data_IF_935843830421
#
_entry.id   IF_935843830421
#
_cell.length_a   1.000
_cell.length_b   1.000
_cell.length_c   1.000
_cell.angle_alpha   90.00
_cell.angle_beta   90.00
_cell.angle_gamma   90.00
#
_symmetry.space_group_name_H-M   'P 1'
#
loop_
_entity.id
_entity.type
_entity.pdbx_description
1 polymer ?
#
# COMPACT_ATOMS: atom_id res chain seq x y z
N UNK A 1 3.96 -21.16 -21.99
CA UNK A 1 3.76 -19.91 -22.79
C UNK A 1 3.50 -18.18 -22.48
N UNK A 2 3.95 -17.53 -22.35
CA UNK A 2 3.81 -16.27 -21.75
C UNK A 2 2.79 -15.49 -22.74
N UNK A 3 1.70 -15.44 -22.70
CA UNK A 3 0.74 -14.32 -23.11
C UNK A 3 1.33 -13.06 -23.60
N UNK A 4 1.43 -12.74 -24.94
CA UNK A 4 1.83 -11.88 -25.25
C UNK A 4 0.44 -10.05 -24.46
N UNK A 5 1.45 -9.43 -24.72
CA UNK A 5 0.53 -8.36 -24.40
C UNK A 5 -0.26 -7.76 -25.50
N UNK A 6 -1.64 -6.92 -25.69
CA UNK A 6 -1.76 -6.27 -27.08
C UNK A 6 -1.66 -4.49 -26.80
N UNK A 7 -0.59 -4.22 -27.79
CA UNK A 7 -1.21 -2.19 -27.63
C UNK A 7 -1.56 -1.93 -28.39
N UNK A 8 -3.08 -1.43 -29.01
CA UNK A 8 -3.64 -0.73 -29.46
C UNK A 8 -3.50 0.92 -29.84
N UNK A 9 -3.09 1.26 -30.49
CA UNK A 9 -3.09 2.75 -31.24
C UNK A 9 -3.69 3.07 -32.69
N UNK A 10 -4.72 3.85 -32.61
CA UNK A 10 -5.38 4.31 -33.75
C UNK A 10 -6.16 3.08 -34.20
N UNK A 11 -5.99 2.52 -35.40
CA UNK A 11 -6.53 0.95 -35.82
C UNK A 11 -5.54 0.35 -36.19
N UNK A 12 -4.43 0.40 -35.43
CA UNK A 12 -3.63 -0.81 -35.32
C UNK A 12 -3.49 -1.62 -34.09
N UNK A 13 -2.82 -2.57 -34.05
CA UNK A 13 -2.32 -3.28 -32.95
C UNK A 13 -1.22 -3.94 -33.03
N UNK A 14 -0.42 -4.46 -32.03
CA UNK A 14 0.99 -4.67 -31.97
C UNK A 14 1.18 -5.59 -30.80
N UNK A 15 1.79 -7.11 -30.96
CA UNK A 15 2.10 -7.37 -29.84
C UNK A 15 3.00 -7.78 -28.95
N UNK A 16 3.51 -7.60 -27.58
CA UNK A 16 4.39 -7.43 -27.42
C UNK A 16 4.62 -8.94 -26.44
N UNK A 17 5.80 -9.63 -26.46
CA UNK A 17 6.37 -10.90 -25.72
C UNK A 17 6.62 -10.40 -24.43
N UNK A 18 7.54 -8.87 -23.91
CA UNK A 18 7.79 -8.73 -22.69
C UNK A 18 6.69 -8.55 -21.64
N UNK A 19 6.92 -8.50 -20.44
CA UNK A 19 5.99 -7.89 -19.27
C UNK A 19 6.61 -6.88 -19.23
N UNK A 20 7.40 -6.05 -19.58
CA UNK A 20 8.69 -5.04 -19.34
C UNK A 20 7.71 -3.98 -20.85
N UNK A 21 7.29 -2.96 -20.36
CA UNK A 21 6.86 -2.23 -21.85
C UNK A 21 7.60 -0.66 -22.19
N UNK A 22 8.68 -0.39 -22.78
CA UNK A 22 9.46 0.66 -23.25
C UNK A 22 8.83 1.75 -23.81
N UNK A 23 8.94 3.11 -23.25
CA UNK A 23 8.01 4.49 -24.17
C UNK A 23 8.80 4.10 -25.59
N UNK A 24 10.14 4.30 -25.82
CA UNK A 24 10.88 4.09 -26.87
C UNK A 24 10.73 2.84 -27.56
N UNK A 25 10.04 1.87 -27.34
CA UNK A 25 9.46 0.52 -28.38
C UNK A 25 8.45 0.86 -28.81
N UNK A 26 7.43 1.54 -27.96
CA UNK A 26 6.09 1.75 -28.14
C UNK A 26 6.47 3.00 -29.81
N UNK A 27 7.17 3.82 -28.99
CA UNK A 27 7.46 5.16 -30.36
C UNK A 27 7.50 4.25 -31.01
N UNK A 28 8.78 3.35 -31.11
CA UNK A 28 9.18 2.87 -32.51
C UNK A 28 8.45 2.07 -33.54
N UNK A 29 7.54 1.16 -32.85
CA UNK A 29 6.27 0.24 -33.62
C UNK A 29 4.93 0.73 -34.10
N UNK A 30 4.85 2.33 -33.64
CA UNK A 30 3.69 3.14 -33.87
C UNK A 30 3.69 4.24 -34.93
N UNK A 31 5.18 4.37 -34.64
CA UNK A 31 5.62 5.84 -35.16
C UNK A 31 5.25 6.63 -35.23
N UNK A 32 5.31 6.93 -33.09
CA UNK A 32 5.34 8.20 -32.75
C UNK A 32 6.13 9.30 -32.41
N UNK A 33 6.39 10.26 -32.31
CA UNK A 33 7.38 10.88 -32.15
C UNK A 33 6.97 11.30 -30.65
N UNK A 34 5.94 11.74 -29.71
CA UNK A 34 6.05 11.73 -28.70
C UNK A 34 6.91 10.88 -27.80
N UNK A 35 7.87 11.67 -26.76
CA UNK A 35 8.23 10.38 -25.47
C UNK A 35 6.91 10.35 -24.57
N UNK A 36 6.01 11.12 -24.49
CA UNK A 36 5.03 11.34 -23.81
C UNK A 36 4.03 10.14 -24.12
N UNK A 37 4.13 9.11 -23.50
CA UNK A 37 3.34 8.32 -23.85
C UNK A 37 2.92 7.49 -22.49
N UNK A 38 1.80 7.42 -22.28
CA UNK A 38 0.97 6.14 -21.44
C UNK A 38 -0.10 5.14 -21.75
N UNK A 39 -0.67 4.07 -21.00
CA UNK A 39 -1.55 2.95 -21.75
C UNK A 39 -2.28 2.91 -20.63
N UNK A 40 -3.51 2.86 -21.16
CA UNK A 40 -4.91 2.66 -20.41
C UNK A 40 -5.50 0.98 -20.66
N UNK A 41 -5.58 0.70 -20.05
CA UNK A 41 -6.39 -0.49 -20.14
C UNK A 41 -7.88 -0.43 -20.34
N UNK A 42 -8.60 -1.38 -20.57
CA UNK A 42 -9.92 -2.17 -21.32
C UNK A 42 -10.51 -1.68 -19.74
N UNK A 43 -10.59 -1.49 -18.41
CA UNK A 43 -10.92 -1.17 -16.89
C UNK A 43 -10.71 0.96 -16.80
N UNK A 44 -10.00 1.02 -17.73
CA UNK A 44 -9.85 2.70 -17.70
C UNK A 44 -8.72 3.05 -16.70
N UNK A 45 -7.98 2.09 -15.88
CA UNK A 45 -6.66 1.82 -15.53
C UNK A 45 -5.82 2.30 -15.96
N UNK A 46 -5.14 3.68 -15.57
CA UNK A 46 -3.72 4.48 -16.12
C UNK A 46 -2.68 4.17 -16.13
N UNK A 47 -1.62 3.27 -16.77
CA UNK A 47 -0.04 3.32 -16.63
C UNK A 47 0.79 3.85 -17.10
N UNK A 48 1.43 4.82 -16.43
CA UNK A 48 2.79 5.74 -16.86
C UNK A 48 3.63 5.05 -16.82
N UNK A 49 4.71 5.77 -17.78
CA UNK A 49 6.23 5.42 -17.59
C UNK A 49 6.97 5.65 -16.33
N UNK A 50 7.92 5.11 -15.93
CA UNK A 50 8.78 5.38 -14.83
C UNK A 50 9.90 6.37 -15.16
N UNK A 51 10.71 6.94 -14.43
CA UNK A 51 11.56 7.83 -15.07
C UNK A 51 12.34 7.29 -15.87
N UNK A 52 12.72 5.59 -16.05
CA UNK A 52 13.69 4.84 -16.78
C UNK A 52 12.72 4.88 -18.64
N UNK A 53 11.43 5.55 -18.47
CA UNK A 53 10.49 5.29 -19.47
C UNK A 53 10.19 3.98 -19.67
N UNK A 54 9.96 2.89 -18.49
CA UNK A 54 9.18 1.75 -18.59
C UNK A 54 8.10 1.45 -17.88
N UNK A 55 7.23 0.50 -18.45
CA UNK A 55 5.43 1.07 -18.07
C UNK A 55 5.84 -0.57 -17.23
N UNK A 56 5.25 -0.73 -15.89
CA UNK A 56 5.89 -2.02 -15.27
C UNK A 56 4.31 -1.91 -14.47
N UNK A 57 4.03 -3.39 -13.97
CA UNK A 57 2.87 -3.84 -12.87
C UNK A 57 1.67 -3.73 -13.96
N UNK A 58 1.67 -4.16 -15.30
CA UNK A 58 0.41 -4.24 -15.90
C UNK A 58 -0.51 -5.44 -15.66
N UNK A 59 -1.62 -5.18 -15.24
CA UNK A 59 -2.28 -5.95 -14.53
C UNK A 59 -3.00 -7.03 -15.84
N UNK A 60 -2.98 -6.19 -16.91
CA UNK A 60 -3.94 -6.36 -18.34
C UNK A 60 -3.08 -7.05 -18.91
N UNK A 61 -3.78 -7.34 -20.36
CA UNK A 61 -3.21 -7.85 -21.21
C UNK A 61 -3.71 -6.95 -22.97
N UNK A 62 -4.53 -6.36 -22.58
CA UNK A 62 -4.87 -5.33 -23.47
C UNK A 62 -4.83 -3.96 -23.17
N UNK A 63 -4.13 -3.21 -24.07
CA UNK A 63 -3.80 -1.34 -23.61
C UNK A 63 -3.68 -0.65 -24.62
N UNK A 64 -4.66 0.52 -24.66
CA UNK A 64 -4.81 1.67 -25.90
C UNK A 64 -3.27 2.60 -25.15
N UNK A 65 -2.77 2.48 -26.19
CA UNK A 65 -1.58 3.72 -26.08
C UNK A 65 -1.86 5.45 -26.45
N UNK A 66 -1.51 6.24 -25.45
CA UNK A 66 -1.96 7.17 -25.29
C UNK A 66 -0.92 8.36 -25.06
N UNK A 67 -0.48 8.65 -26.66
CA UNK A 67 0.49 9.40 -26.71
C UNK A 67 -0.01 11.25 -26.18
N UNK A 68 0.83 11.87 -25.80
CA UNK A 68 0.37 13.52 -24.87
C UNK A 68 1.25 14.77 -25.53
N UNK A 69 0.53 15.62 -25.48
CA UNK A 69 1.88 16.71 -25.55
C UNK A 69 2.57 17.42 -24.76
N UNK A 70 2.11 17.00 -23.80
CA UNK A 70 2.09 17.61 -22.14
C UNK A 70 3.24 16.50 -21.48
N UNK A 71 4.02 16.42 -20.78
CA UNK A 71 4.77 15.65 -20.12
C UNK A 71 4.13 15.39 -19.01
N UNK A 72 3.95 13.38 -19.22
CA UNK A 72 3.67 12.87 -17.73
C UNK A 72 3.75 12.19 -16.93
N UNK A 73 4.16 11.91 -15.86
CA UNK A 73 5.09 11.33 -15.32
C UNK A 73 4.47 10.99 -13.88
N UNK A 74 4.73 9.48 -13.28
CA UNK A 74 4.45 9.20 -11.77
C UNK A 74 5.71 9.69 -10.90
N UNK A 75 5.09 9.74 -9.67
CA UNK A 75 6.42 10.59 -8.83
C UNK A 75 6.26 9.62 -7.53
N UNK A 76 7.08 9.89 -6.76
CA UNK A 76 7.06 9.35 -5.47
C UNK A 76 6.80 9.97 -4.34
N UNK A 77 5.99 10.27 -3.21
CA UNK A 77 6.62 10.70 -2.07
C UNK A 77 6.17 9.38 -0.87
N UNK A 78 7.14 9.59 -0.11
CA UNK A 78 7.07 8.97 1.63
C UNK A 78 6.85 9.79 2.76
N UNK A 79 6.11 9.08 3.37
CA UNK A 79 5.74 10.13 4.48
C UNK A 79 5.72 8.89 5.73
N UNK A 80 6.75 9.54 6.78
CA UNK A 80 6.93 8.53 7.68
C UNK A 80 6.27 8.95 9.13
N UNK A 81 5.78 7.84 9.13
CA UNK A 81 4.32 7.53 10.51
C UNK A 81 4.93 8.64 11.81
N UNK A 82 3.94 9.54 12.26
CA UNK A 82 4.51 10.48 13.34
C UNK A 82 4.39 9.55 14.81
N UNK A 83 3.23 8.68 14.94
CA UNK A 83 2.39 7.37 15.74
C UNK A 83 2.80 6.12 15.59
N UNK A 84 3.26 5.39 16.09
CA UNK A 84 2.79 3.66 15.67
C UNK A 84 3.06 3.40 17.28
N UNK A 85 2.32 2.05 17.43
CA UNK A 85 2.22 1.22 18.93
C UNK A 85 1.58 0.26 18.56
N UNK A 86 1.50 -0.72 19.48
CA UNK A 86 0.92 -2.21 19.31
C UNK A 86 0.00 -2.07 20.63
N UNK A 87 -1.52 -2.16 21.08
CA UNK A 87 -2.19 -2.70 22.24
C UNK A 87 -2.58 -3.95 22.39
N UNK A 88 -2.61 -4.23 23.85
CA UNK A 88 -2.97 -5.84 23.97
C UNK A 88 -4.19 -6.14 24.53
N UNK A 89 -4.70 -7.02 25.06
CA UNK A 89 -6.13 -7.67 25.59
C UNK A 89 -5.80 -7.55 27.36
N UNK A 90 -4.36 -8.27 27.74
CA UNK A 90 -3.88 -8.74 28.62
C UNK A 90 -3.03 -7.84 28.96
N UNK A 91 -3.09 -6.12 28.46
CA UNK A 91 -2.10 -5.39 30.06
C UNK A 91 -1.48 -4.15 29.15
N UNK A 92 -0.70 -3.19 30.22
CA UNK A 92 -0.61 -2.08 29.39
C UNK A 92 0.80 -2.43 28.27
N UNK A 93 0.89 -1.35 27.57
CA UNK A 93 1.63 -1.65 26.29
C UNK A 93 3.13 -1.47 27.08
N UNK A 94 4.09 -2.58 26.28
CA UNK A 94 5.17 -3.15 26.41
C UNK A 94 5.90 -2.45 25.34
N UNK A 95 6.77 -1.53 25.34
CA UNK A 95 7.84 -0.99 24.06
C UNK A 95 8.87 -1.94 23.66
N UNK A 96 8.43 -2.91 23.26
CA UNK A 96 9.16 -3.67 22.52
C UNK A 96 9.51 -2.63 20.63
N UNK A 97 10.72 -3.45 20.53
CA UNK A 97 11.27 -2.98 19.03
C UNK A 97 10.20 -3.40 17.91
N UNK A 98 9.56 -4.00 18.06
CA UNK A 98 8.11 -4.44 17.08
C UNK A 98 6.56 -3.90 17.13
N UNK A 99 6.12 -3.87 15.83
CA UNK A 99 4.08 -3.53 15.90
C UNK A 99 4.13 -4.76 16.37
N UNK A 100 2.69 -5.75 16.45
CA UNK A 100 2.04 -6.66 16.68
C UNK A 100 0.82 -6.77 16.31
N UNK A 101 0.28 -7.64 15.46
CA UNK A 101 -1.32 -8.58 14.99
C UNK A 101 -1.73 -9.89 15.55
N UNK A 102 -2.71 -10.03 15.80
CA UNK A 102 -3.14 -11.51 15.74
C UNK A 102 -3.01 -11.90 17.44
N UNK A 103 -3.19 -13.01 17.48
CA UNK A 103 -3.40 -13.76 18.52
C UNK A 103 -2.06 -14.60 19.29
N UNK A 104 -2.15 -14.85 20.76
CA UNK A 104 -1.11 -15.68 21.35
C UNK A 104 -1.90 -16.43 22.31
N UNK A 105 -1.61 -17.86 22.16
CA UNK A 105 -2.23 -18.85 23.20
C UNK A 105 -1.04 -18.58 24.08
N UNK A 106 0.11 -18.85 24.28
CA UNK A 106 0.89 -19.00 25.00
C UNK A 106 0.56 -17.58 26.33
N UNK A 107 0.31 -16.18 25.67
CA UNK A 107 0.40 -14.93 26.23
C UNK A 107 -1.47 -15.08 26.86
N UNK A 108 -2.00 -15.75 26.09
CA UNK A 108 -3.46 -15.81 26.58
C UNK A 108 -4.04 -14.21 26.07
N UNK A 109 -3.72 -13.63 24.26
CA UNK A 109 -4.03 -12.04 24.38
C UNK A 109 -3.98 -11.96 22.76
N UNK A 110 -5.00 -10.94 22.44
CA UNK A 110 -4.51 -10.51 21.24
C UNK A 110 -4.13 -9.21 21.20
N UNK A 111 -3.38 -8.71 20.29
CA UNK A 111 -2.87 -7.78 20.01
C UNK A 111 -3.31 -6.99 18.07
N UNK A 112 -3.20 -5.53 18.74
CA UNK A 112 -3.84 -4.87 17.34
C UNK A 112 -2.93 -3.52 17.68
N UNK A 113 -2.27 -3.32 16.10
CA UNK A 113 -1.14 -2.65 15.85
C UNK A 113 -1.82 -0.72 15.55
N UNK A 114 -1.64 0.03 15.66
CA UNK A 114 -2.36 1.71 15.35
C UNK A 114 -0.66 2.54 14.94
N UNK A 115 -0.81 2.89 13.79
CA UNK A 115 -0.14 3.51 12.88
C UNK A 115 -0.89 4.98 12.62
N UNK A 116 -0.03 6.41 12.65
CA UNK A 116 -0.46 7.46 12.43
C UNK A 116 0.11 8.50 11.14
N UNK A 117 -0.39 8.88 10.74
CA UNK A 117 0.71 9.95 10.04
C UNK A 117 -0.11 11.60 10.20
N UNK A 118 1.41 12.31 10.89
CA UNK A 118 0.47 13.76 11.51
C UNK A 118 0.58 14.68 10.72
N UNK A 119 1.56 14.90 9.33
CA UNK A 119 1.40 15.67 8.31
C UNK A 119 1.50 15.01 6.79
N UNK A 120 0.61 15.57 6.29
CA UNK A 120 0.46 15.46 4.28
C UNK A 120 0.47 16.39 3.75
N UNK A 121 1.54 17.67 4.23
CA UNK A 121 1.26 18.66 3.58
C UNK A 121 2.16 18.45 1.85
N UNK A 122 3.53 17.83 2.67
CA UNK A 122 4.14 17.42 1.13
C UNK A 122 2.94 16.48 0.12
N UNK A 123 2.31 15.69 0.45
CA UNK A 123 0.75 15.60 -0.41
C UNK A 123 0.09 16.64 -1.54
N UNK A 124 -0.67 17.56 -0.46
CA UNK A 124 -1.35 18.59 -0.82
C UNK A 124 -2.32 18.38 -1.75
N UNK A 125 -2.48 19.35 -3.02
CA UNK A 125 -3.67 19.24 -4.34
C UNK A 125 -2.94 18.25 -4.67
N UNK A 126 -1.76 17.03 -4.85
CA UNK A 126 -1.34 16.51 -5.87
C UNK A 126 -2.13 15.65 -6.61
N UNK A 127 -2.74 14.89 -7.68
CA UNK A 127 -3.03 13.99 -8.21
C UNK A 127 -2.92 12.72 -8.03
N UNK A 128 -2.98 12.89 -6.88
CA UNK A 128 -3.23 10.81 -5.84
C UNK A 128 -3.52 9.66 -7.12
N UNK A 129 -2.52 9.36 -7.46
CA UNK A 129 -2.92 7.63 -8.53
C UNK A 129 -2.94 6.33 -7.70
N UNK A 130 -2.02 6.55 -6.61
CA UNK A 130 -2.03 5.07 -6.02
C UNK A 130 -1.47 5.79 -4.41
N UNK A 131 -1.87 5.03 -3.50
CA UNK A 131 -1.05 5.25 -2.14
C UNK A 131 -1.13 4.00 -1.51
N UNK A 132 -0.27 3.22 -0.26
CA UNK A 132 0.08 2.11 0.10
C UNK A 132 0.64 2.70 1.67
N UNK A 133 -0.20 1.95 2.32
CA UNK A 133 0.45 2.10 4.11
C UNK A 133 1.60 0.61 3.42
N UNK A 134 2.88 0.76 3.92
CA UNK A 134 3.80 0.07 4.53
C UNK A 134 4.85 -0.41 5.54
N UNK A 135 4.69 -1.51 5.52
CA UNK A 135 5.21 -2.25 7.04
C UNK A 135 6.25 -3.37 6.57
N UNK A 136 7.63 -3.37 7.29
CA UNK A 136 8.22 -4.70 7.09
C UNK A 136 7.71 -5.83 7.91
N UNK A 137 7.68 -7.12 7.46
CA UNK A 137 7.48 -7.91 8.37
C UNK A 137 9.05 -8.20 9.20
N UNK A 138 8.81 -9.09 10.66
CA UNK A 138 9.74 -9.41 11.02
C UNK A 138 9.44 -10.55 11.74
N UNK A 139 10.28 -11.39 11.77
CA UNK A 139 10.35 -12.42 11.84
C UNK A 139 10.40 -12.87 14.13
N UNK A 140 9.06 -13.58 14.12
CA UNK A 140 8.51 -13.83 15.55
C UNK A 140 9.40 -15.04 15.98
N UNK A 141 9.76 -16.38 15.26
CA UNK A 141 10.77 -17.23 14.69
C UNK A 141 10.75 -18.22 13.47
N UNK A 142 11.80 -18.63 13.72
CA UNK A 142 12.44 -19.32 12.70
C UNK A 142 11.10 -20.47 12.22
N UNK A 143 10.50 -21.16 12.69
CA UNK A 143 9.19 -22.51 12.83
C UNK A 143 8.34 -21.56 13.51
N UNK A 144 7.92 -20.75 12.92
CA UNK A 144 6.00 -20.02 13.60
C UNK A 144 5.16 -20.82 12.18
N UNK A 145 4.02 -20.72 12.58
CA UNK A 145 2.90 -20.90 11.78
C UNK A 145 3.20 -20.24 10.33
N UNK A 146 3.33 -21.56 9.63
CA UNK A 146 4.08 -21.04 7.90
C UNK A 146 2.28 -20.04 7.26
N UNK A 147 1.81 -20.33 7.52
CA UNK A 147 0.07 -19.96 7.14
C UNK A 147 0.42 -18.47 7.27
N UNK A 148 0.05 -17.94 5.92
CA UNK A 148 -0.16 -16.36 5.44
C UNK A 148 -1.68 -16.00 6.45
N UNK A 149 -1.51 -15.43 6.97
CA UNK A 149 -3.22 -14.50 8.12
C UNK A 149 -3.40 -12.87 7.60
N UNK A 150 -4.41 -12.98 7.27
CA UNK A 150 -5.32 -11.98 6.85
C UNK A 150 -5.35 -10.49 8.46
N UNK A 151 -4.63 -9.83 7.41
CA UNK A 151 -4.71 -8.66 8.26
C UNK A 151 -5.15 -7.12 7.63
N UNK A 152 -6.13 -6.99 8.47
CA UNK A 152 -7.31 -5.99 7.63
C UNK A 152 -6.65 -4.62 8.00
N UNK A 153 -7.00 -3.37 7.82
CA UNK A 153 -6.81 -1.78 7.98
C UNK A 153 -8.02 -1.21 8.22
N UNK A 154 -8.38 -0.86 9.26
CA UNK A 154 -9.62 0.19 9.97
C UNK A 154 -9.24 1.71 10.06
N UNK A 155 -10.32 2.32 9.63
CA UNK A 155 -9.71 3.76 9.80
C UNK A 155 -10.40 4.06 10.91
N UNK A 156 -9.25 4.85 12.02
CA UNK A 156 -9.34 5.61 13.04
C UNK A 156 -10.21 6.76 13.32
N UNK A 157 -11.16 7.03 14.00
CA UNK A 157 -12.04 8.04 13.47
C UNK A 157 -11.57 9.33 14.51
N UNK A 158 -11.02 9.14 15.51
CA UNK A 158 -10.90 10.39 16.72
C UNK A 158 -9.07 10.06 16.82
N UNK A 159 -8.98 11.01 17.35
CA UNK A 159 -7.12 11.64 17.77
C UNK A 159 -7.35 10.51 19.43
N UNK A 160 -6.04 9.94 18.87
CA UNK A 160 -5.62 8.79 19.92
C UNK A 160 -4.35 9.26 20.69
N UNK A 161 -4.00 10.06 21.45
CA UNK A 161 -2.63 10.15 21.74
C UNK A 161 -2.41 9.83 23.05
N UNK A 162 -3.88 9.54 24.14
CA UNK A 162 -3.89 8.65 25.22
C UNK A 162 -3.78 7.15 25.27
N UNK A 163 -3.98 6.81 23.93
CA UNK A 163 -3.96 5.38 24.03
C UNK A 163 -2.51 4.03 24.00
N UNK A 164 -2.61 3.86 25.33
CA UNK A 164 -1.86 2.91 25.95
C UNK A 164 -1.98 1.71 26.49
N UNK A 165 -3.20 1.05 26.19
CA UNK A 165 -3.84 -0.51 26.20
C UNK A 165 -4.79 -0.71 25.42
N UNK A 166 -5.57 -1.73 25.80
CA UNK A 166 -6.39 -2.59 24.96
C UNK A 166 -8.03 -1.28 25.72
N UNK A 167 -8.09 -0.88 26.68
CA UNK A 167 -9.27 -0.52 27.11
C UNK A 167 -9.18 0.90 26.58
N UNK A 168 -8.28 1.48 25.76
CA UNK A 168 -7.98 2.83 25.67
C UNK A 168 -8.30 2.85 23.56
N UNK A 169 -8.44 1.63 23.32
CA UNK A 169 -8.01 1.87 21.99
C UNK A 169 -8.99 3.10 21.33
N UNK A 170 -8.87 3.57 19.86
CA UNK A 170 -9.74 4.77 19.49
C UNK A 170 -10.80 4.17 19.22
N UNK A 171 -11.77 4.62 18.80
CA UNK A 171 -13.11 4.52 17.72
C UNK A 171 -12.29 4.08 16.45
N UNK A 172 -12.86 3.24 15.91
CA UNK A 172 -12.61 3.16 14.23
C UNK A 172 -13.31 2.04 13.30
N UNK A 173 -13.62 2.57 12.38
CA UNK A 173 -14.71 1.56 11.55
C UNK A 173 -14.62 -0.03 11.67
N UNK A 174 -15.83 -0.70 11.63
CA UNK A 174 -15.67 -1.78 11.23
C UNK A 174 -15.54 -2.35 10.52
N UNK A 175 -15.86 -1.72 9.31
CA UNK A 175 -15.43 -2.22 7.67
C UNK A 175 -13.99 -1.92 7.50
N UNK A 176 -13.71 -2.66 6.73
CA UNK A 176 -11.76 -2.61 6.80
C UNK A 176 -11.98 -1.60 5.73
N UNK A 177 -11.03 -0.72 5.49
CA UNK A 177 -10.54 -0.04 4.10
C UNK A 177 -10.19 -1.10 3.23
N UNK A 178 -9.06 -2.00 3.72
CA UNK A 178 -8.25 -2.97 2.80
C UNK A 178 -8.13 -4.53 3.63
N UNK A 179 -7.28 -5.49 2.82
CA UNK A 179 -6.97 -6.61 3.59
C UNK A 179 -5.76 -7.06 3.23
N UNK A 180 -4.76 -7.64 3.33
CA UNK A 180 -4.27 -8.53 2.21
C UNK A 180 -3.50 -9.64 3.25
N UNK A 181 -2.91 -11.01 2.78
CA UNK A 181 -2.29 -11.78 3.31
C UNK A 181 -1.12 -11.48 3.78
N UNK A 182 -0.97 -12.06 5.14
CA UNK A 182 0.61 -11.82 5.66
C UNK A 182 1.26 -12.80 5.80
N UNK A 183 2.39 -13.46 5.22
CA UNK A 183 2.94 -14.40 5.42
C UNK A 183 4.04 -13.76 6.80
N UNK A 184 4.75 -15.14 7.48
CA UNK A 184 5.90 -15.21 8.42
C UNK A 184 7.10 -15.19 7.76
N UNK A 185 7.60 -13.78 7.65
CA UNK A 185 8.89 -13.41 7.15
C UNK A 185 9.47 -12.30 7.39
N UNK A 186 10.94 -12.23 8.40
CA UNK A 186 10.99 -11.35 8.76
C UNK A 186 12.14 -10.09 7.61
N UNK A 187 11.67 -9.90 6.35
CA UNK A 187 12.14 -8.92 5.68
C UNK A 187 11.27 -8.42 4.17
N UNK A 188 10.24 -9.46 4.12
CA UNK A 188 8.93 -9.01 2.99
C UNK A 188 8.24 -7.90 3.48
N UNK A 189 8.26 -6.80 2.41
CA UNK A 189 7.62 -5.69 2.66
C UNK A 189 5.82 -5.68 2.50
N UNK A 190 5.21 -5.58 2.72
CA UNK A 190 3.75 -5.70 3.11
C UNK A 190 3.19 -4.18 2.83
N UNK A 191 2.28 -4.21 1.74
CA UNK A 191 1.24 -2.76 1.11
C UNK A 191 -0.07 -3.19 0.75
N UNK A 192 -0.88 -2.08 1.89
CA UNK A 192 -2.51 -2.39 1.60
C UNK A 192 -2.93 -1.13 0.49
N UNK A 193 -3.14 -0.81 -0.19
CA UNK A 193 -3.92 -0.29 -1.17
C UNK A 193 -4.70 0.87 -0.44
N UNK A 194 -4.60 2.02 -0.27
CA UNK A 194 -5.79 2.95 0.55
C UNK A 194 -5.93 4.20 0.16
N UNK A 195 -5.34 4.15 -1.49
CA UNK A 195 -5.46 4.77 -1.77
C UNK A 195 -6.88 6.35 -1.69
N UNK A 196 -7.93 5.78 -1.77
CA UNK A 196 -9.04 6.57 -1.70
C UNK A 196 -9.23 6.73 0.31
N UNK A 197 -8.65 6.62 1.20
CA UNK A 197 -8.70 6.73 2.01
C UNK A 197 -7.41 7.95 2.34
N UNK A 198 -6.38 7.88 1.46
CA UNK A 198 -5.50 8.97 1.30
C UNK A 198 -6.50 10.04 0.87
N UNK A 199 -6.79 10.07 -0.61
CA UNK A 199 -7.50 10.81 -1.03
C UNK A 199 -8.43 11.76 -0.07
N UNK A 200 -9.07 10.86 0.47
CA UNK A 200 -10.20 11.28 1.64
C UNK A 200 -9.23 12.24 2.66
N UNK A 201 -8.60 12.04 3.24
CA UNK A 201 -7.42 12.32 3.84
C UNK A 201 -7.02 14.01 3.83
N UNK A 202 -6.87 14.08 2.04
CA UNK A 202 -6.15 15.29 1.72
C UNK A 202 -7.83 16.32 1.31
N UNK A 203 -8.93 15.93 0.85
CA UNK A 203 -9.78 16.40 1.38
C UNK A 203 -10.55 16.62 2.67
N UNK A 204 -9.69 16.74 3.68
CA UNK A 204 -9.42 16.71 4.71
C UNK A 204 -11.45 16.40 5.51
N UNK A 205 -11.81 15.20 5.01
CA UNK A 205 -12.86 14.86 5.18
C UNK A 205 -12.80 13.79 6.77
N UNK A 206 -11.47 13.56 6.93
CA UNK A 206 -11.47 12.81 8.02
C UNK A 206 -10.20 13.79 8.63
N UNK A 207 -10.03 13.73 10.05
CA UNK A 207 -8.95 14.44 10.79
C UNK A 207 -8.35 13.82 11.35
N UNK A 208 -8.57 12.30 11.34
CA UNK A 208 -7.19 11.45 12.36
C UNK A 208 -6.67 10.66 11.23
N UNK A 209 -5.63 10.93 10.84
CA UNK A 209 -4.72 10.19 9.48
C UNK A 209 -4.33 8.54 9.91
N UNK A 210 -4.89 8.24 10.65
CA UNK A 210 -5.12 6.56 11.83
C UNK A 210 -5.09 5.73 11.24
N UNK A 211 -4.97 4.83 11.02
CA UNK A 211 -4.82 3.92 10.92
C UNK A 211 -4.67 2.17 12.08
N UNK A 212 -5.87 1.18 12.44
CA UNK A 212 -5.70 0.32 13.25
C UNK A 212 -5.52 -1.22 12.26
N UNK A 213 -4.58 -1.80 12.75
CA UNK A 213 -3.88 -3.11 11.75
C UNK A 213 -4.58 -4.52 12.92
N UNK A 214 -5.81 -4.95 12.73
CA UNK A 214 -5.71 -6.33 13.49
C UNK A 214 -5.99 -7.17 12.17
N UNK A 215 -6.19 -8.75 13.36
CA UNK A 215 -6.45 -9.98 12.42
C UNK A 215 -7.87 -10.40 12.90
N UNK A 216 -8.51 -11.51 12.48
CA UNK A 216 -9.77 -11.54 12.70
C UNK A 216 -10.13 -12.91 13.26
N UNK A 217 -8.78 -13.39 13.92
CA UNK A 217 -8.23 -14.68 14.43
C UNK A 217 -8.59 -14.77 15.82
N UNK A 218 -9.56 -15.91 16.39
CA UNK A 218 -10.10 -16.31 17.57
C UNK A 218 -8.49 -16.50 18.54
N UNK A 219 -8.91 -16.23 20.10
CA UNK A 219 -7.94 -15.96 20.81
C UNK A 219 -6.75 -17.34 20.89
N UNK A 220 -7.82 -18.32 20.44
CA UNK A 220 -7.51 -20.02 20.71
C UNK A 220 -6.17 -20.58 19.17
N UNK A 221 -6.19 -19.34 18.53
CA UNK A 221 -5.48 -19.53 17.35
C UNK A 221 -4.16 -18.71 17.62
N UNK A 222 -3.17 -19.29 17.53
CA UNK A 222 -1.51 -18.63 17.52
C UNK A 222 -1.23 -17.70 16.02
N UNK A 223 -1.29 -16.54 16.25
CA UNK A 223 -1.73 -15.89 14.40
C UNK A 223 -0.61 -14.63 14.85
N UNK A 224 0.56 -14.70 15.94
CA UNK A 224 0.80 -13.48 16.29
C UNK A 224 1.63 -12.83 15.18
N UNK A 225 1.76 -12.01 14.38
CA UNK A 225 2.35 -11.14 13.35
C UNK A 225 3.46 -10.04 13.82
N UNK A 226 4.77 -9.90 13.56
CA UNK A 226 5.54 -8.93 13.88
C UNK A 226 6.03 -8.02 12.86
N UNK A 227 5.56 -6.83 13.27
CA UNK A 227 6.26 -5.98 11.78
C UNK A 227 7.34 -4.99 12.79
N UNK A 228 8.52 -4.80 11.73
CA UNK A 228 9.62 -3.63 12.48
C UNK A 228 8.86 -2.34 12.57
N UNK A 229 9.25 -1.94 13.40
CA UNK A 229 8.77 -0.38 14.38
C UNK A 229 9.53 0.48 13.90
N UNK A 230 11.18 0.04 14.46
CA UNK A 230 12.36 1.30 14.37
C UNK A 230 12.90 1.36 13.40
N UNK A 231 13.21 0.05 13.12
CA UNK A 231 14.52 0.07 11.90
C UNK A 231 14.19 0.03 11.01
N UNK A 232 13.04 -0.17 10.89
CA UNK A 232 12.15 -0.29 9.18
C UNK A 232 10.90 0.07 9.61
N UNK A 233 10.83 1.42 9.33
CA UNK A 233 9.82 2.45 9.84
C UNK A 233 8.34 1.95 9.10
N UNK A 234 6.93 2.18 9.37
CA UNK A 234 5.54 2.46 8.60
C UNK A 234 5.78 3.54 8.01
N UNK A 235 5.01 3.29 6.44
CA UNK A 235 5.63 4.50 5.70
C UNK A 235 4.35 4.53 4.74
N UNK A 236 4.25 6.02 4.78
CA UNK A 236 2.72 5.94 3.36
C UNK A 236 3.88 6.55 2.19
N UNK A 237 3.15 5.69 1.15
CA UNK A 237 3.75 5.94 -0.31
C UNK A 237 2.78 6.54 -0.84
N UNK A 238 2.78 7.48 -1.62
CA UNK A 238 2.46 8.24 -2.18
C UNK A 238 2.61 8.26 -3.55
N UNK A 239 1.74 7.40 -4.67
CA UNK A 239 2.01 7.54 -6.21
C UNK A 239 0.97 9.06 -6.66
N UNK A 240 1.89 10.20 -7.40
CA UNK A 240 0.66 11.06 -7.95
C UNK A 240 1.85 11.12 -9.44
N UNK A 241 0.48 11.89 -10.00
CA UNK A 241 0.85 12.17 -11.25
C UNK A 241 1.34 14.07 -11.53
N UNK A 242 2.38 13.81 -12.27
CA UNK A 242 2.57 15.56 -12.54
C UNK A 242 3.13 15.59 -14.21
N UNK A 243 2.12 16.63 -14.46
CA UNK A 243 2.10 17.61 -15.12
C UNK A 243 2.84 18.37 -15.62
N UNK A 244 4.08 18.23 -16.52
CA UNK A 244 4.68 19.81 -17.39
C UNK A 244 3.62 20.18 -18.74
#
# INVERSE_FOLDING_TARGET
METPISLVYKNEVKFFMSSVIRVIAIQTLFNISSSNIWLQDVFDNVYFPNSDGEILNLSQKIFSVQPSTTQMKLETIFINRTDSRFVSTSGEYNPGNHLTTGSSIQWKNTRNTIVQFGNLTSVGDKNIVKAYLRLYGNSRCSNCCADPKEVTLHRIEEYYFSTTKWADQPNYTSEPVTSIMVGETGEARFSWDITGLTKSWIDKKYPNYGLLLKQNESWDIESTKYFAQNARTPTLEVIYLVTN
#
